data_IF_770544240680
#
_entry.id   IF_770544240680
#
_cell.length_a   1.000
_cell.length_b   1.000
_cell.length_c   1.000
_cell.angle_alpha   90.00
_cell.angle_beta   90.00
_cell.angle_gamma   90.00
#
_symmetry.space_group_name_H-M   'P 1'
#
loop_
_entity.id
_entity.type
_entity.pdbx_description
1 polymer ?
#
# COMPACT_ATOMS: atom_id res chain seq x y z
N UNK A 1 4.32 -0.96 9.07
CA UNK A 1 5.51 -0.38 8.44
C UNK A 1 4.74 -0.30 7.12
N UNK A 2 5.27 0.64 6.27
CA UNK A 2 4.61 0.85 5.21
C UNK A 2 6.15 0.53 3.70
N UNK A 3 5.68 0.42 2.24
CA UNK A 3 6.60 0.69 1.50
C UNK A 3 6.34 0.96 0.42
N UNK A 4 6.97 1.61 -0.57
CA UNK A 4 6.40 1.79 -1.90
C UNK A 4 6.75 0.67 -3.03
N UNK A 5 5.77 0.83 -3.52
CA UNK A 5 5.37 -0.06 -5.04
C UNK A 5 5.75 0.48 -5.72
N UNK A 6 6.54 0.20 -7.02
CA UNK A 6 6.57 0.75 -7.94
C UNK A 6 5.73 -0.14 -9.14
N UNK A 7 5.38 0.18 -10.38
CA UNK A 7 4.64 -0.37 -11.09
C UNK A 7 5.39 0.46 -12.87
N UNK A 8 6.44 -0.55 -13.28
CA UNK A 8 6.45 0.13 -14.26
C UNK A 8 6.37 -0.88 -16.01
N UNK A 9 6.10 -0.34 -17.50
CA UNK A 9 6.62 -0.99 -17.78
C UNK A 9 7.70 -0.96 -18.84
N UNK A 10 8.37 -2.30 -19.13
CA UNK A 10 9.52 -2.60 -20.00
C UNK A 10 9.51 -3.04 -21.44
N UNK A 11 8.53 -2.58 -22.18
CA UNK A 11 8.25 -3.08 -23.49
C UNK A 11 7.87 -4.84 -23.33
N UNK A 12 7.90 -5.43 -22.23
CA UNK A 12 7.23 -6.86 -21.78
C UNK A 12 5.31 -6.87 -21.89
N UNK A 13 4.77 -7.77 -22.35
CA UNK A 13 3.44 -8.13 -22.20
C UNK A 13 3.03 -7.86 -20.64
N UNK A 14 4.10 -8.45 -19.35
CA UNK A 14 3.78 -8.34 -18.06
C UNK A 14 4.64 -6.95 -17.72
N UNK A 15 3.72 -5.75 -16.49
CA UNK A 15 4.64 -5.18 -16.11
C UNK A 15 5.24 -5.25 -14.76
N UNK A 16 6.51 -4.71 -14.80
CA UNK A 16 7.60 -5.12 -13.89
C UNK A 16 6.66 -4.40 -12.12
N UNK A 17 7.10 -5.05 -11.39
CA UNK A 17 6.86 -4.67 -10.01
C UNK A 17 7.43 -4.90 -9.03
N UNK A 18 8.44 -3.72 -8.65
CA UNK A 18 9.69 -3.48 -7.15
C UNK A 18 8.27 -3.20 -6.25
N UNK A 19 9.04 -3.53 -5.32
CA UNK A 19 9.31 -3.13 -3.69
C UNK A 19 10.15 -2.50 -3.23
N UNK A 20 9.75 -1.21 -2.67
CA UNK A 20 11.00 -0.54 -2.24
C UNK A 20 11.26 -1.30 -0.44
N UNK A 21 12.49 -0.44 0.17
CA UNK A 21 12.14 -0.82 1.35
C UNK A 21 11.10 -0.53 2.24
N UNK A 22 10.88 -1.66 3.54
CA UNK A 22 10.05 -0.81 4.54
C UNK A 22 10.46 -0.01 5.16
N UNK A 23 9.49 1.16 5.56
CA UNK A 23 9.82 2.33 5.97
C UNK A 23 9.24 2.32 7.47
N UNK A 24 9.55 2.91 8.42
CA UNK A 24 8.93 2.73 10.04
C UNK A 24 7.63 3.88 9.53
N UNK A 25 7.46 4.89 8.97
CA UNK A 25 6.90 5.95 8.88
C UNK A 25 5.96 5.70 7.78
N UNK A 26 4.51 6.41 7.21
CA UNK A 26 4.04 6.62 6.48
C UNK A 26 4.57 7.97 5.53
N UNK A 27 4.74 8.71 6.06
CA UNK A 27 5.52 10.28 5.52
C UNK A 27 6.64 9.79 5.00
N UNK A 28 7.71 8.91 5.50
CA UNK A 28 8.74 8.23 4.46
C UNK A 28 8.81 7.86 3.02
N UNK A 29 7.30 7.51 3.36
CA UNK A 29 6.95 6.36 2.32
C UNK A 29 6.13 7.16 1.10
N UNK A 30 5.42 8.56 1.80
CA UNK A 30 4.99 9.40 0.98
C UNK A 30 6.16 9.96 -0.13
N UNK A 31 6.83 10.83 0.74
CA UNK A 31 7.52 11.01 0.17
C UNK A 31 8.54 10.38 -0.75
N UNK A 32 8.76 9.48 -0.54
CA UNK A 32 9.57 8.18 -1.87
C UNK A 32 8.45 8.56 -2.99
N UNK A 33 6.89 8.32 -2.46
CA UNK A 33 6.20 7.93 -3.91
C UNK A 33 6.21 8.91 -4.37
N UNK A 34 6.23 10.76 -3.93
CA UNK A 34 5.80 11.51 -4.29
C UNK A 34 7.01 11.75 -5.76
N UNK A 35 8.43 11.47 -5.24
CA UNK A 35 9.62 11.44 -5.83
C UNK A 35 9.45 10.56 -7.29
N UNK A 36 8.67 9.32 -7.11
CA UNK A 36 8.92 8.39 -7.89
C UNK A 36 7.82 8.95 -8.96
N UNK A 37 6.43 8.98 -8.25
CA UNK A 37 5.64 9.94 -9.39
C UNK A 37 6.04 11.16 -10.25
N UNK A 38 6.91 11.76 -9.95
CA UNK A 38 7.68 13.03 -10.84
C UNK A 38 8.19 12.15 -12.03
N UNK A 39 9.07 11.54 -11.51
CA UNK A 39 10.34 10.44 -12.86
C UNK A 39 8.85 9.58 -13.32
N UNK A 40 7.46 9.77 -13.47
CA UNK A 40 6.85 8.94 -14.14
C UNK A 40 6.32 7.77 -13.77
N UNK A 41 6.83 6.86 -12.39
CA UNK A 41 6.53 5.34 -11.98
C UNK A 41 5.11 5.97 -11.59
N UNK A 42 4.65 4.10 -11.73
CA UNK A 42 3.30 4.11 -11.40
C UNK A 42 3.61 3.88 -9.73
N UNK A 43 2.61 4.29 -8.82
CA UNK A 43 3.61 4.14 -7.77
C UNK A 43 2.26 3.88 -6.34
N UNK A 44 2.30 2.75 -5.51
CA UNK A 44 1.54 2.34 -5.00
C UNK A 44 2.29 2.49 -2.91
N UNK A 45 1.62 2.94 -1.85
CA UNK A 45 1.78 2.31 -0.70
C UNK A 45 1.40 1.46 -0.02
N UNK A 46 2.44 0.09 0.10
CA UNK A 46 1.45 -0.92 1.09
C UNK A 46 1.67 -0.59 2.37
N UNK A 47 0.84 -1.07 3.13
CA UNK A 47 0.99 -0.88 4.72
C UNK A 47 1.08 -2.59 5.12
N UNK A 48 1.73 -2.79 6.21
CA UNK A 48 2.31 -4.61 6.33
C UNK A 48 1.80 -4.88 7.25
N UNK A 49 0.37 -4.33 7.52
CA UNK A 49 -0.57 -4.61 8.41
C UNK A 49 -1.60 -5.04 7.37
N UNK A 50 -1.92 -5.38 6.21
CA UNK A 50 -3.05 -4.81 4.94
C UNK A 50 -3.06 -3.25 4.64
N UNK A 51 -3.94 -3.25 3.78
CA UNK A 51 -4.84 -2.36 2.94
C UNK A 51 -5.45 -2.31 4.22
N UNK A 52 -5.48 -0.59 4.55
CA UNK A 52 -6.58 -0.39 5.44
C UNK A 52 -7.42 0.24 4.43
N UNK A 53 -8.52 -0.25 3.89
CA UNK A 53 -9.48 -0.23 3.07
C UNK A 53 -10.34 1.02 4.49
N UNK A 54 -10.55 2.10 4.28
CA UNK A 54 -11.40 3.08 4.95
C UNK A 54 -12.72 2.74 4.78
N UNK A 55 -13.28 1.33 5.43
CA UNK A 55 -14.50 1.10 4.88
C UNK A 55 -15.16 0.28 6.56
N UNK A 56 -15.64 0.77 7.52
CA UNK A 56 -15.96 0.19 8.62
C UNK A 56 -15.53 -0.54 9.27
N UNK A 57 -14.28 -0.07 9.69
CA UNK A 57 -13.64 -2.01 10.59
C UNK A 57 -14.19 -1.92 11.59
N UNK A 58 -15.36 -0.99 12.31
CA UNK A 58 -16.07 -1.05 13.71
C UNK A 58 -17.10 -2.07 13.44
N UNK A 59 -18.30 -1.74 12.19
CA UNK A 59 -19.24 -2.79 11.75
C UNK A 59 -18.89 -4.01 11.68
N UNK A 60 -17.92 -4.02 10.94
CA UNK A 60 -17.07 -5.84 10.87
C UNK A 60 -16.76 -6.84 12.48
N UNK A 61 -15.72 -5.93 13.24
CA UNK A 61 -15.64 -6.59 14.51
C UNK A 61 -16.91 -6.32 15.15
N UNK A 62 -17.58 -5.51 14.94
CA UNK A 62 -18.87 -5.31 16.03
C UNK A 62 -20.18 -6.64 15.86
N UNK A 63 -20.13 -6.79 14.69
CA UNK A 63 -20.46 -8.00 13.88
C UNK A 63 -19.98 -9.61 14.47
N UNK A 64 -18.71 -9.29 14.00
CA UNK A 64 -17.92 -10.79 14.61
C UNK A 64 -18.27 -11.04 16.30
N UNK A 65 -17.89 -9.97 17.04
CA UNK A 65 -18.38 -10.22 18.45
C UNK A 65 -19.93 -10.65 18.78
N UNK A 66 -21.12 -10.04 18.16
CA UNK A 66 -22.24 -10.27 18.17
C UNK A 66 -22.46 -11.59 18.39
N UNK A 67 -21.98 -12.63 17.44
CA UNK A 67 -22.08 -14.00 16.70
C UNK A 67 -21.00 -14.92 17.88
N UNK A 68 -20.74 -14.62 19.27
CA UNK A 68 -19.99 -15.09 20.03
C UNK A 68 -21.01 -15.49 21.41
N UNK A 69 -21.92 -15.33 21.21
CA UNK A 69 -22.78 -15.40 22.53
C UNK A 69 -23.56 -16.78 22.24
#
# INVERSE_FOLDING_TARGET
MFRVKTTYRNGTERPIIEHGPWHPTRKEAEYWAETLREFGYVVEIESQHGKVEAKDDNADLAAALAGMA
#
